data_IF_376738954351
#
_entry.id   IF_376738954351
#
_cell.length_a   1.000
_cell.length_b   1.000
_cell.length_c   1.000
_cell.angle_alpha   90.00
_cell.angle_beta   90.00
_cell.angle_gamma   90.00
#
_symmetry.space_group_name_H-M   'P 1'
#
loop_
_entity.id
_entity.type
_entity.pdbx_description
1 polymer ?
#
# COMPACT_ATOMS: atom_id res chain seq x y z
N UNK A 1 -11.63 -26.42 -18.07
CA UNK A 1 -11.58 -28.20 -17.97
C UNK A 1 -10.67 -28.29 -18.37
N UNK A 2 -10.00 -29.34 -17.61
CA UNK A 2 -8.69 -29.57 -17.68
C UNK A 2 -8.35 -31.19 -18.43
N UNK A 3 -7.97 -31.67 -19.66
CA UNK A 3 -7.96 -33.08 -19.39
C UNK A 3 -6.33 -33.33 -19.80
N UNK A 4 -5.87 -34.38 -19.34
CA UNK A 4 -4.46 -35.18 -19.77
C UNK A 4 -4.22 -36.32 -20.99
N UNK A 5 -3.10 -36.73 -21.33
CA UNK A 5 -3.03 -37.54 -22.40
C UNK A 5 -3.99 -37.15 -23.65
N UNK A 6 -3.64 -36.30 -24.21
CA UNK A 6 -3.91 -35.59 -25.23
C UNK A 6 -2.72 -36.58 -26.65
N UNK A 7 -3.53 -36.83 -27.26
CA UNK A 7 -2.73 -37.62 -28.78
C UNK A 7 -1.61 -36.63 -29.28
N UNK A 8 -1.54 -35.65 -29.01
CA UNK A 8 -0.14 -34.58 -29.48
C UNK A 8 0.21 -33.68 -28.80
N UNK A 9 1.41 -32.78 -28.58
CA UNK A 9 1.21 -31.28 -28.26
C UNK A 9 0.43 -30.55 -28.54
N UNK A 10 0.06 -30.76 -30.00
CA UNK A 10 -1.03 -29.71 -31.37
C UNK A 10 -2.43 -29.58 -30.91
N UNK A 11 -2.67 -30.99 -30.09
CA UNK A 11 -4.15 -31.29 -29.84
C UNK A 11 -4.61 -29.97 -28.88
N UNK A 12 -5.45 -28.96 -28.95
CA UNK A 12 -5.86 -28.48 -27.61
C UNK A 12 -7.22 -28.85 -27.99
N UNK A 13 -8.15 -29.67 -28.26
CA UNK A 13 -9.19 -30.21 -27.59
C UNK A 13 -9.22 -30.77 -26.13
N UNK A 14 -9.90 -30.43 -25.11
CA UNK A 14 -9.78 -31.36 -23.91
C UNK A 14 -10.33 -32.60 -24.29
N UNK A 15 -11.55 -32.97 -25.21
CA UNK A 15 -12.39 -33.65 -25.35
C UNK A 15 -11.37 -34.90 -26.02
N UNK A 16 -10.73 -35.07 -26.92
CA UNK A 16 -9.57 -35.98 -27.29
C UNK A 16 -8.63 -36.49 -26.61
N UNK A 17 -8.79 -36.12 -25.24
CA UNK A 17 -7.57 -36.78 -24.08
C UNK A 17 -8.03 -37.94 -23.67
N UNK A 18 -7.27 -38.84 -23.47
CA UNK A 18 -7.79 -40.34 -22.56
C UNK A 18 -7.87 -40.12 -21.12
N UNK A 19 -7.11 -38.94 -20.64
CA UNK A 19 -7.21 -38.50 -19.24
C UNK A 19 -8.72 -38.49 -18.76
N UNK A 20 -8.38 -38.41 -17.37
CA UNK A 20 -9.90 -38.26 -16.57
C UNK A 20 -9.87 -36.44 -16.56
N UNK A 21 -10.77 -36.10 -17.39
CA UNK A 21 -11.35 -34.51 -17.14
C UNK A 21 -11.53 -34.06 -15.69
N UNK A 22 -10.71 -32.79 -15.46
CA UNK A 22 -11.15 -32.38 -14.31
C UNK A 22 -11.44 -30.84 -14.39
N UNK A 23 -12.89 -30.68 -13.73
CA UNK A 23 -13.16 -29.50 -13.80
C UNK A 23 -13.35 -28.56 -12.36
N UNK A 24 -12.59 -27.50 -12.67
CA UNK A 24 -12.77 -26.39 -11.29
C UNK A 24 -13.65 -25.35 -11.75
N UNK A 25 -13.86 -25.14 -10.65
CA UNK A 25 -14.80 -23.67 -10.27
C UNK A 25 -14.09 -23.01 -8.83
N UNK A 26 -14.74 -22.18 -9.14
CA UNK A 26 -14.49 -21.37 -8.02
C UNK A 26 -15.41 -19.72 -8.04
N UNK A 27 -15.89 -19.07 -6.87
CA UNK A 27 -16.63 -17.96 -6.76
C UNK A 27 -15.95 -17.11 -5.72
N UNK A 28 -15.54 -16.29 -6.07
CA UNK A 28 -15.18 -15.19 -4.79
C UNK A 28 -15.86 -14.14 -5.00
N UNK A 29 -16.36 -13.44 -3.40
CA UNK A 29 -17.14 -11.77 -3.63
C UNK A 29 -16.14 -11.34 -2.49
N UNK A 30 -16.05 -9.40 -2.89
CA UNK A 30 -15.04 -8.96 -2.34
C UNK A 30 -16.08 -7.41 -1.96
N UNK A 31 -16.09 -7.17 -1.21
CA UNK A 31 -17.16 -5.96 -0.80
C UNK A 31 -16.07 -5.07 -0.01
N UNK A 32 -16.10 -3.68 0.07
CA UNK A 32 -15.38 -2.70 0.09
C UNK A 32 -16.99 -1.28 0.65
N UNK A 33 -16.61 -0.68 1.75
CA UNK A 33 -17.12 0.41 1.63
C UNK A 33 -16.44 1.33 2.90
N UNK A 34 -16.83 2.59 1.98
CA UNK A 34 -15.73 3.86 2.55
C UNK A 34 -16.60 4.80 2.48
N UNK A 35 -16.63 5.92 4.19
CA UNK A 35 -16.80 7.31 4.48
C UNK A 35 -15.49 7.71 4.30
N UNK A 36 -15.86 9.12 3.98
CA UNK A 36 -14.82 10.35 4.24
C UNK A 36 -15.13 11.05 4.41
N UNK A 37 -14.82 12.08 4.74
CA UNK A 37 -15.13 13.66 5.63
C UNK A 37 -13.17 14.44 4.87
N UNK A 38 -12.97 15.71 4.18
CA UNK A 38 -11.79 16.50 4.03
C UNK A 38 -12.42 18.06 4.22
N UNK A 39 -11.93 18.85 5.05
CA UNK A 39 -11.85 19.89 5.33
C UNK A 39 -10.54 20.59 5.06
N UNK A 40 -10.65 21.58 4.23
CA UNK A 40 -9.75 22.33 3.94
C UNK A 40 -9.81 23.92 4.36
N UNK A 41 -8.77 24.78 4.77
CA UNK A 41 -8.66 25.96 5.14
C UNK A 41 -7.42 26.77 4.61
N UNK A 42 -8.04 27.55 3.82
CA UNK A 42 -7.03 28.90 3.60
C UNK A 42 -7.15 30.31 4.21
N UNK A 43 -6.07 30.61 4.68
CA UNK A 43 -6.11 32.21 5.04
C UNK A 43 -5.09 32.82 4.67
N UNK A 44 -5.38 33.83 3.46
CA UNK A 44 -4.77 34.89 3.15
C UNK A 44 -3.59 34.68 2.56
N UNK A 45 -3.93 33.51 1.33
CA UNK A 45 -2.59 32.52 0.77
C UNK A 45 -1.64 32.43 1.55
N UNK A 46 -1.44 32.46 2.59
CA UNK A 46 -0.20 32.36 3.70
C UNK A 46 -0.32 31.14 4.50
N UNK A 47 -1.42 30.57 4.94
CA UNK A 47 -1.38 29.33 5.33
C UNK A 47 -2.42 28.13 4.97
N UNK A 48 -2.16 27.09 4.66
CA UNK A 48 -3.19 26.30 4.20
C UNK A 48 -3.50 24.99 5.06
N UNK A 49 -4.53 24.23 5.35
CA UNK A 49 -4.09 23.21 6.22
C UNK A 49 -5.68 22.64 5.87
N UNK A 50 -5.85 21.20 5.55
CA UNK A 50 -6.43 20.18 5.08
C UNK A 50 -6.33 19.31 6.55
N UNK A 51 -7.66 18.62 6.42
CA UNK A 51 -7.81 18.01 7.82
C UNK A 51 -8.70 16.42 6.85
N UNK A 52 -8.56 14.98 7.05
CA UNK A 52 -9.08 14.54 6.37
C UNK A 52 -8.96 13.05 6.92
N UNK A 53 -10.42 12.38 7.29
CA UNK A 53 -10.46 11.81 7.78
C UNK A 53 -11.44 10.06 6.88
N UNK A 54 -11.35 9.38 6.86
CA UNK A 54 -11.49 7.77 6.52
C UNK A 54 -11.89 6.87 6.92
N UNK A 55 -13.16 6.57 6.45
CA UNK A 55 -13.65 4.92 7.86
C UNK A 55 -14.20 4.29 6.61
N UNK A 56 -12.95 3.02 6.61
CA UNK A 56 -12.91 1.99 5.31
C UNK A 56 -13.02 0.56 6.13
N UNK A 57 -14.65 -0.11 5.60
CA UNK A 57 -14.15 -1.34 5.66
C UNK A 57 -14.40 -2.29 4.65
N UNK A 58 -14.21 -3.30 5.42
CA UNK A 58 -13.79 -4.47 3.77
C UNK A 58 -14.41 -6.05 4.67
N UNK A 59 -14.85 -6.45 3.58
CA UNK A 59 -15.17 -8.12 3.75
C UNK A 59 -14.15 -8.79 4.09
N UNK A 60 -13.21 -8.53 3.74
CA UNK A 60 -11.57 -9.33 3.78
C UNK A 60 -11.39 -9.74 5.21
N UNK A 61 -11.66 -9.01 6.42
CA UNK A 61 -11.21 -9.20 7.75
C UNK A 61 -13.12 -9.46 8.47
N UNK A 62 -12.49 -10.69 9.25
CA UNK A 62 -13.71 -10.52 10.22
C UNK A 62 -14.29 -9.81 11.11
N UNK A 63 -15.76 -10.16 11.29
CA UNK A 63 -16.77 -9.04 12.38
C UNK A 63 -16.19 -7.89 12.94
N UNK A 64 -15.32 -8.41 13.72
CA UNK A 64 -14.06 -7.32 14.74
C UNK A 64 -13.41 -6.42 14.08
N UNK A 65 -13.04 -7.19 13.10
CA UNK A 65 -11.93 -6.14 13.09
C UNK A 65 -12.25 -5.60 11.14
N UNK A 66 -13.10 -5.66 10.59
CA UNK A 66 -14.00 -5.48 9.23
C UNK A 66 -13.58 -3.99 9.27
N UNK A 67 -13.90 -2.64 10.11
CA UNK A 67 -13.97 -1.50 9.44
C UNK A 67 -12.37 -0.94 10.27
N UNK A 68 -12.01 0.46 9.83
CA UNK A 68 -10.76 0.82 10.61
C UNK A 68 -10.67 2.29 9.54
N UNK A 69 -10.93 3.13 10.84
CA UNK A 69 -10.18 4.59 10.72
C UNK A 69 -8.91 5.24 10.46
N UNK A 70 -9.12 6.22 9.25
CA UNK A 70 -7.37 6.65 8.83
C UNK A 70 -7.66 8.11 9.41
N UNK A 71 -6.57 8.76 9.31
CA UNK A 71 -6.57 10.28 9.80
C UNK A 71 -5.46 11.04 8.95
N UNK A 72 -5.65 11.87 8.57
CA UNK A 72 -4.76 12.52 7.45
C UNK A 72 -4.29 13.92 8.21
N UNK A 73 -3.44 14.67 8.17
CA UNK A 73 -3.40 15.97 8.61
C UNK A 73 -1.96 16.53 7.51
N UNK A 74 -2.46 18.18 6.57
CA UNK A 74 -1.43 18.46 5.95
C UNK A 74 -1.74 19.58 6.40
N UNK A 75 -0.27 20.23 6.62
CA UNK A 75 -0.63 21.73 6.48
C UNK A 75 0.98 22.31 5.23
N UNK A 76 0.67 24.01 5.32
CA UNK A 76 1.81 24.65 4.52
C UNK A 76 2.05 26.05 5.15
N UNK A 77 2.81 26.63 4.99
CA UNK A 77 3.33 28.04 4.79
C UNK A 77 3.96 28.68 4.34
N UNK A 78 3.39 29.44 3.26
CA UNK A 78 3.98 30.72 2.43
C UNK A 78 4.69 31.34 2.60
N UNK A 79 5.80 31.33 3.52
CA UNK A 79 6.38 32.47 4.39
C UNK A 79 7.06 33.65 3.14
N UNK A 80 6.86 33.06 1.71
CA UNK A 80 7.19 34.43 0.56
C UNK A 80 5.87 35.54 0.98
N UNK A 81 4.87 35.47 1.49
CA UNK A 81 3.82 36.23 1.57
C UNK A 81 3.47 37.07 2.57
N UNK A 82 4.43 36.85 3.26
CA UNK A 82 4.75 37.30 5.04
C UNK A 82 5.37 38.43 4.50
N UNK A 83 4.90 39.70 5.28
CA UNK A 83 5.20 41.52 5.14
C UNK A 83 6.66 41.75 5.09
N UNK A 84 7.05 40.89 6.18
CA UNK A 84 8.61 40.69 6.16
C UNK A 84 9.73 40.36 5.26
N UNK A 85 8.88 39.70 4.15
CA UNK A 85 9.51 39.27 3.09
C UNK A 85 9.69 39.79 1.63
N UNK A 86 8.61 40.92 1.99
CA UNK A 86 8.62 42.01 0.60
C UNK A 86 9.80 42.37 0.28
N UNK A 87 10.37 43.09 1.01
CA UNK A 87 11.91 43.53 0.71
C UNK A 87 12.98 42.41 0.11
N UNK A 88 12.98 41.17 0.46
CA UNK A 88 13.80 40.37 -0.18
C UNK A 88 13.41 39.68 -1.57
N UNK A 89 13.74 40.83 -2.32
CA UNK A 89 13.32 40.73 -4.23
C UNK A 89 13.90 39.14 -5.02
N UNK A 90 15.25 39.14 -4.28
CA UNK A 90 15.71 37.65 -4.82
C UNK A 90 15.53 36.56 -4.56
N UNK A 91 14.16 36.25 -3.36
CA UNK A 91 13.64 35.31 -2.98
C UNK A 91 12.33 35.18 -3.87
N UNK A 92 11.92 34.39 -4.71
CA UNK A 92 10.73 34.35 -5.62
C UNK A 92 10.00 33.55 -4.69
N UNK A 93 9.98 32.05 -4.06
CA UNK A 93 8.70 31.43 -3.50
C UNK A 93 9.26 30.93 -2.35
N UNK A 94 9.15 30.53 -1.80
CA UNK A 94 9.27 30.14 0.16
C UNK A 94 8.16 29.54 0.60
N UNK A 95 8.10 27.91 0.60
CA UNK A 95 7.06 26.98 1.48
C UNK A 95 7.86 26.31 2.12
N UNK A 96 6.95 25.98 2.91
CA UNK A 96 7.14 24.81 4.04
C UNK A 96 5.71 23.97 3.96
N UNK A 97 6.36 22.82 4.20
CA UNK A 97 5.24 21.92 3.70
C UNK A 97 4.99 20.64 4.90
N UNK A 98 4.15 20.10 5.92
CA UNK A 98 4.15 19.62 6.72
C UNK A 98 3.04 18.53 6.06
N UNK A 99 2.97 16.69 6.49
CA UNK A 99 2.04 16.13 6.07
C UNK A 99 2.39 14.85 7.00
N UNK A 100 1.14 14.60 7.84
CA UNK A 100 1.19 13.66 8.78
C UNK A 100 0.06 12.77 8.42
N UNK A 101 -0.20 11.38 7.86
CA UNK A 101 -1.20 10.54 7.74
C UNK A 101 -1.43 9.48 7.71
N UNK A 102 -2.15 8.46 8.07
CA UNK A 102 -2.60 7.13 7.79
C UNK A 102 -2.97 6.59 7.11
N UNK A 103 -2.77 5.18 6.29
CA UNK A 103 -3.47 4.49 5.26
C UNK A 103 -3.52 2.97 5.88
N UNK A 104 -4.39 2.30 5.32
CA UNK A 104 -4.53 0.94 5.55
C UNK A 104 -4.92 0.31 4.42
N UNK A 105 -4.05 -1.37 4.46
CA UNK A 105 -4.30 -2.31 3.47
C UNK A 105 -4.86 -3.52 3.70
N UNK A 106 -5.83 -3.79 3.15
CA UNK A 106 -6.72 -4.99 3.04
C UNK A 106 -6.64 -6.15 2.35
N UNK A 107 -5.71 -6.01 1.59
CA UNK A 107 -5.51 -7.00 0.70
C UNK A 107 -4.09 -8.18 1.02
N UNK A 108 -5.15 -9.16 1.24
CA UNK A 108 -5.61 -10.28 2.38
C UNK A 108 -5.75 -11.75 1.75
N UNK A 109 -6.49 -10.90 0.98
CA UNK A 109 -7.79 -12.46 -0.43
C UNK A 109 -9.06 -12.60 0.39
N UNK A 110 -10.35 -12.78 -0.28
CA UNK A 110 -11.07 -12.90 0.75
C UNK A 110 -11.45 -14.08 1.29
N UNK A 111 -12.21 -13.73 2.51
CA UNK A 111 -12.20 -14.90 3.72
C UNK A 111 -11.24 -15.56 3.92
N UNK A 112 -9.94 -14.55 4.09
CA UNK A 112 -8.80 -15.16 4.61
C UNK A 112 -8.50 -15.63 6.30
N UNK A 113 -9.59 -14.74 6.83
CA UNK A 113 -10.03 -14.71 8.59
C UNK A 113 -10.53 -16.08 8.74
N UNK A 114 -11.28 -16.59 8.19
CA UNK A 114 -12.51 -17.88 7.90
C UNK A 114 -11.89 -18.98 7.88
N UNK A 115 -12.56 -19.78 8.58
CA UNK A 115 -12.25 -21.46 7.60
C UNK A 115 -12.71 -21.84 6.00
N UNK A 116 -11.98 -22.48 5.84
CA UNK A 116 -12.26 -22.82 4.22
C UNK A 116 -12.40 -24.98 4.58
N UNK A 117 -13.54 -25.50 3.42
CA UNK A 117 -13.23 -26.90 3.42
C UNK A 117 -12.90 -27.09 1.89
N UNK A 118 -12.09 -27.91 2.05
CA UNK A 118 -11.46 -28.91 0.39
C UNK A 118 -12.21 -30.17 0.20
N UNK A 119 -12.84 -30.48 -0.87
CA UNK A 119 -13.18 -31.78 -1.02
C UNK A 119 -11.55 -32.95 -1.03
N UNK A 120 -12.16 -33.88 -1.05
CA UNK A 120 -11.23 -35.23 -1.03
C UNK A 120 -11.89 -36.36 -0.97
N UNK A 121 -11.23 -36.74 -2.12
CA UNK A 121 -11.53 -38.34 -2.44
C UNK A 121 -10.72 -39.19 -1.14
N UNK A 122 -11.98 -40.57 -0.99
CA UNK A 122 -11.45 -41.68 0.22
C UNK A 122 -11.63 -42.70 -0.33
N UNK A 123 -11.19 -43.97 0.41
CA UNK A 123 -11.33 -45.36 -0.05
C UNK A 123 -13.34 -45.55 0.30
N UNK A 124 -13.35 -44.22 1.40
CA UNK A 124 -15.02 -44.34 1.74
C UNK A 124 -15.99 -43.65 0.92
N UNK A 125 -15.38 -42.66 0.03
CA UNK A 125 -16.01 -42.06 -1.04
C UNK A 125 -15.25 -40.84 -0.50
N UNK A 126 -16.25 -39.64 -1.35
CA UNK A 126 -15.92 -38.48 -1.72
C UNK A 126 -16.01 -38.15 -0.12
N UNK A 127 -15.58 -36.83 0.43
CA UNK A 127 -15.59 -36.34 1.66
C UNK A 127 -14.96 -34.63 1.65
N UNK A 128 -14.54 -34.68 2.47
CA UNK A 128 -14.14 -32.81 2.84
C UNK A 128 -13.78 -33.16 3.94
N UNK A 129 -12.12 -31.94 3.68
CA UNK A 129 -11.40 -31.54 4.90
C UNK A 129 -11.31 -30.07 4.90
N UNK A 130 -10.68 -30.01 6.45
CA UNK A 130 -10.26 -28.35 6.24
C UNK A 130 -9.25 -27.63 5.19
N UNK A 131 -9.36 -26.97 4.59
CA UNK A 131 -8.10 -26.25 3.71
C UNK A 131 -7.30 -25.62 4.23
N UNK A 132 -8.04 -24.67 5.47
CA UNK A 132 -6.77 -23.80 6.04
C UNK A 132 -7.09 -23.66 7.67
N UNK A 133 -6.13 -23.30 8.27
CA UNK A 133 -6.31 -22.47 9.90
C UNK A 133 -7.04 -21.30 9.37
N UNK A 134 -8.21 -20.88 10.26
CA UNK A 134 -8.78 -19.90 10.15
C UNK A 134 -8.10 -18.81 11.52
N UNK A 135 -7.76 -17.27 11.11
CA UNK A 135 -7.67 -16.91 12.30
C UNK A 135 -8.33 -15.28 12.05
N UNK A 136 -9.34 -15.57 13.16
CA UNK A 136 -10.70 -14.52 13.12
C UNK A 136 -9.71 -12.85 13.62
N UNK A 137 -8.65 -12.97 14.32
CA UNK A 137 -7.96 -11.38 15.15
C UNK A 137 -7.18 -11.16 13.83
N UNK A 138 -7.19 -11.56 12.65
CA UNK A 138 -6.40 -10.35 11.68
C UNK A 138 -6.96 -8.71 11.54
N UNK A 139 -6.22 -8.29 11.06
CA UNK A 139 -6.34 -6.90 10.84
C UNK A 139 -6.08 -6.09 9.66
N UNK A 140 -6.48 -4.85 9.42
CA UNK A 140 -5.75 -4.47 8.60
C UNK A 140 -4.41 -3.68 9.12
N UNK A 141 -3.91 -3.82 7.92
CA UNK A 141 -2.36 -3.51 8.19
C UNK A 141 -2.14 -1.98 7.57
N UNK A 142 -1.17 -1.18 8.96
CA UNK A 142 -1.07 0.43 8.94
C UNK A 142 -0.49 0.96 8.39
N UNK A 143 -0.07 2.23 7.86
CA UNK A 143 0.80 2.75 6.74
C UNK A 143 0.95 4.10 8.10
N UNK A 144 1.72 4.58 8.70
CA UNK A 144 1.42 6.18 9.06
C UNK A 144 3.09 6.99 8.19
N UNK A 145 2.95 7.99 7.88
CA UNK A 145 3.79 8.65 6.99
C UNK A 145 3.78 10.21 7.71
N UNK A 146 5.31 10.03 8.05
CA UNK A 146 5.36 12.03 8.30
C UNK A 146 6.32 12.40 7.01
N UNK A 147 5.81 12.99 6.35
CA UNK A 147 6.32 14.33 5.70
C UNK A 147 6.89 15.93 6.17
N UNK A 148 7.97 16.55 5.91
CA UNK A 148 8.44 17.74 5.75
C UNK A 148 9.29 18.65 4.75
N UNK A 149 8.38 19.39 4.07
CA UNK A 149 8.70 19.63 2.17
C UNK A 149 9.19 21.24 2.53
N UNK A 150 10.70 21.90 1.79
CA UNK A 150 10.35 22.69 1.84
C UNK A 150 10.39 23.49 0.13
N UNK A 151 9.74 23.95 -0.47
CA UNK A 151 9.86 24.60 -1.51
C UNK A 151 10.59 26.49 -1.71
N UNK A 152 11.71 26.57 -2.34
CA UNK A 152 12.67 26.99 -2.33
C UNK A 152 13.11 27.92 -3.77
N UNK A 153 12.37 28.89 -3.91
CA UNK A 153 13.22 29.68 -5.56
C UNK A 153 13.22 30.95 -5.28
N UNK A 154 14.39 31.09 -6.29
CA UNK A 154 15.31 32.25 -5.94
C UNK A 154 15.45 32.85 -7.58
N UNK A 155 15.52 34.52 -7.39
CA UNK A 155 15.94 35.09 -8.78
C UNK A 155 14.95 34.83 -9.75
N UNK A 156 13.70 34.78 -9.53
CA UNK A 156 12.51 35.43 -10.36
C UNK A 156 12.71 33.84 -10.93
N UNK A 157 12.47 32.76 -9.95
CA UNK A 157 12.17 31.21 -10.28
C UNK A 157 13.43 30.83 -11.25
N UNK A 158 14.36 30.90 -11.05
CA UNK A 158 15.42 30.87 -12.11
C UNK A 158 16.33 29.63 -11.18
N UNK A 159 16.27 29.32 -10.03
CA UNK A 159 17.02 28.90 -8.81
C UNK A 159 15.52 28.13 -8.23
N UNK A 160 15.12 26.69 -8.56
CA UNK A 160 14.29 26.20 -7.47
C UNK A 160 14.29 24.72 -6.76
N UNK A 161 14.58 25.41 -5.41
CA UNK A 161 15.13 23.73 -4.88
C UNK A 161 14.53 23.60 -3.27
N UNK A 162 13.64 22.39 -4.39
CA UNK A 162 12.58 21.49 -3.34
C UNK A 162 13.19 20.43 -1.94
N UNK A 163 13.40 20.10 -1.04
CA UNK A 163 13.67 19.55 0.11
C UNK A 163 13.07 18.48 1.05
N UNK A 164 12.23 17.10 0.61
CA UNK A 164 11.60 16.26 1.31
C UNK A 164 12.21 15.49 2.06
N UNK A 165 12.00 15.91 3.49
CA UNK A 165 12.48 14.87 4.22
C UNK A 165 11.26 13.64 4.78
N UNK A 166 11.37 12.39 5.30
CA UNK A 166 9.74 11.68 4.95
C UNK A 166 10.66 10.33 5.94
N UNK A 167 9.21 10.17 7.10
CA UNK A 167 9.61 8.76 7.33
C UNK A 167 8.25 8.26 7.66
N UNK A 168 8.16 6.80 6.82
CA UNK A 168 7.03 6.11 7.16
C UNK A 168 7.25 4.75 7.80
N UNK A 169 6.20 4.49 8.56
CA UNK A 169 6.13 3.19 9.11
C UNK A 169 4.75 2.27 8.54
N UNK A 170 5.38 1.08 8.27
CA UNK A 170 3.74 0.00 8.00
C UNK A 170 4.12 -0.88 9.19
N UNK A 171 3.03 -1.01 10.14
CA UNK A 171 2.74 -1.61 11.10
C UNK A 171 2.20 -2.85 11.05
N UNK A 172 2.07 -3.52 11.69
CA UNK A 172 0.86 -5.08 11.37
C UNK A 172 0.75 -5.99 9.71
N UNK A 173 2.02 -5.88 9.05
CA UNK A 173 1.99 -6.47 8.27
C UNK A 173 1.43 -7.48 8.03
N UNK A 174 0.37 -7.51 6.90
CA UNK A 174 -0.07 -8.75 6.33
C UNK A 174 0.67 -10.13 6.11
N UNK A 175 1.28 -11.11 6.78
CA UNK A 175 2.03 -11.86 6.08
C UNK A 175 1.13 -13.46 6.87
N UNK A 176 1.41 -14.70 5.66
CA UNK A 176 1.22 -16.49 5.94
C UNK A 176 2.38 -16.45 7.37
N UNK A 177 1.52 -16.91 8.12
CA UNK A 177 1.65 -17.44 9.29
C UNK A 177 2.97 -18.64 9.04
N UNK A 178 4.32 -18.73 9.49
CA UNK A 178 4.89 -19.63 9.95
C UNK A 178 4.83 -20.59 10.80
N UNK A 179 4.13 -21.79 10.67
CA UNK A 179 3.61 -22.61 11.56
C UNK A 179 4.75 -23.74 11.56
N UNK A 180 4.51 -24.83 12.77
CA UNK A 180 5.48 -26.07 12.76
C UNK A 180 4.86 -26.85 12.23
N UNK A 181 5.65 -27.69 11.51
CA UNK A 181 5.03 -28.83 10.61
C UNK A 181 4.49 -29.43 11.13
N UNK A 182 3.96 -30.16 12.58
CA UNK A 182 3.00 -30.98 13.22
C UNK A 182 1.73 -29.94 13.04
N UNK A 183 1.51 -28.70 12.90
CA UNK A 183 0.46 -28.27 12.52
C UNK A 183 -0.48 -28.79 11.54
N UNK A 184 0.29 -29.20 10.36
CA UNK A 184 -0.37 -29.90 9.31
C UNK A 184 -0.38 -28.88 7.99
N UNK A 185 0.48 -27.10 8.26
CA UNK A 185 0.73 -26.62 7.51
C UNK A 185 2.11 -26.57 5.84
N UNK A 186 2.70 -28.31 6.30
CA UNK A 186 3.56 -28.27 6.09
C UNK A 186 3.44 -30.42 5.25
N UNK A 187 3.99 -30.15 4.01
CA UNK A 187 3.53 -31.78 3.84
C UNK A 187 3.31 -31.62 1.97
N UNK A 188 3.22 -33.59 1.43
CA UNK A 188 3.06 -33.06 0.06
C UNK A 188 1.41 -33.27 -0.42
N UNK A 189 1.46 -31.97 -1.51
CA UNK A 189 -0.12 -32.41 -2.13
C UNK A 189 -1.26 -31.39 -1.71
N UNK A 190 -2.02 -31.98 -2.41
CA UNK A 190 -3.29 -31.35 -1.62
C UNK A 190 -4.01 -32.24 -0.21
N UNK A 191 -3.25 -32.30 0.29
CA UNK A 191 -3.57 -32.53 1.93
C UNK A 191 -3.07 -31.35 3.12
N UNK A 192 -2.28 -30.48 2.57
CA UNK A 192 -1.83 -29.43 2.92
C UNK A 192 -2.48 -28.73 3.69
N UNK A 193 -2.59 -28.35 5.19
CA UNK A 193 -3.79 -26.88 5.30
C UNK A 193 -2.71 -25.86 4.94
N UNK A 194 -3.41 -24.52 4.18
CA UNK A 194 -3.17 -23.51 4.33
C UNK A 194 -2.59 -22.99 5.41
N UNK A 195 -1.30 -22.13 5.65
CA UNK A 195 -1.35 -21.67 6.87
C UNK A 195 -1.89 -20.15 7.32
N UNK A 196 -2.58 -19.41 8.13
CA UNK A 196 -3.57 -18.76 8.52
C UNK A 196 -2.36 -17.40 8.10
N UNK A 197 -3.35 -16.04 7.42
CA UNK A 197 -3.02 -15.05 7.57
C UNK A 197 -2.85 -14.49 8.79
N UNK A 198 -1.68 -13.41 9.36
CA UNK A 198 -2.11 -12.40 10.44
C UNK A 198 -0.79 -11.67 10.42
N UNK A 199 -1.17 -10.52 11.30
CA UNK A 199 -0.26 -9.51 11.30
C UNK A 199 1.23 -9.45 11.94
N UNK A 200 2.41 -9.41 11.46
CA UNK A 200 3.66 -9.83 12.28
C UNK A 200 4.33 -8.33 11.54
N UNK A 201 5.49 -7.78 12.34
CA UNK A 201 6.45 -6.87 12.26
C UNK A 201 6.12 -5.49 12.07
N UNK A 202 7.21 -4.38 11.39
CA UNK A 202 7.16 -3.21 11.13
C UNK A 202 8.08 -2.84 10.63
N UNK A 203 7.75 -2.23 9.22
CA UNK A 203 8.90 -1.84 8.60
C UNK A 203 9.29 -0.23 8.51
N UNK A 204 10.42 0.66 8.97
CA UNK A 204 10.57 1.90 9.01
C UNK A 204 11.34 2.38 7.55
N UNK A 205 10.75 3.38 6.83
CA UNK A 205 11.29 3.62 5.84
C UNK A 205 11.72 5.34 6.00
N UNK A 206 12.64 5.63 6.16
CA UNK A 206 13.23 7.30 6.35
C UNK A 206 14.05 7.93 5.42
N UNK A 207 14.11 9.25 4.79
CA UNK A 207 15.00 9.46 4.30
C UNK A 207 14.85 10.73 3.74
N UNK A 208 15.55 11.52 3.08
CA UNK A 208 16.02 13.03 2.48
C UNK A 208 15.94 12.65 0.82
N UNK A 209 14.82 13.47 0.07
CA UNK A 209 15.14 13.87 -1.34
C UNK A 209 14.99 15.55 -1.53
N UNK A 210 16.28 15.42 -2.40
CA UNK A 210 16.49 16.63 -2.98
C UNK A 210 16.42 17.23 -4.51
N UNK A 211 15.67 18.12 -4.53
CA UNK A 211 15.38 18.36 -5.86
C UNK A 211 15.71 19.79 -6.12
N UNK A 212 17.21 20.02 -7.13
CA UNK A 212 17.24 21.56 -7.98
C UNK A 212 17.07 21.52 -9.05
N UNK A 213 15.80 22.86 -9.59
CA UNK A 213 15.74 23.36 -10.87
C UNK A 213 16.57 24.08 -11.19
N UNK A 214 17.50 24.74 -12.28
CA UNK A 214 17.80 26.01 -12.67
C UNK A 214 18.01 26.53 -13.96
N UNK A 215 17.34 27.29 -14.20
CA UNK A 215 17.38 28.13 -15.44
C UNK A 215 18.09 29.40 -15.29
N UNK A 216 19.33 29.34 -15.35
CA UNK A 216 20.51 30.31 -15.58
C UNK A 216 20.49 31.00 -16.38
N UNK A 217 20.34 30.93 -17.87
CA UNK A 217 20.04 31.28 -19.16
C UNK A 217 18.38 31.14 -19.79
N UNK A 218 17.88 32.62 -19.74
CA UNK A 218 16.43 32.89 -20.15
C UNK A 218 16.30 34.29 -21.01
N UNK A 219 17.72 33.99 -22.40
CA UNK A 219 17.35 34.93 -23.29
C UNK A 219 17.55 33.92 -24.54
N UNK A 220 18.48 34.53 -25.39
CA UNK A 220 18.18 34.03 -26.93
C UNK A 220 18.93 32.44 -26.63
N UNK A 221 19.70 32.55 -25.68
CA UNK A 221 20.16 31.25 -25.47
C UNK A 221 19.61 30.81 -24.55
N UNK A 222 18.65 29.49 -23.85
CA UNK A 222 18.09 28.82 -22.96
C UNK A 222 19.29 27.74 -22.52
N UNK A 223 19.24 27.72 -21.19
CA UNK A 223 19.59 26.37 -20.51
C UNK A 223 18.72 25.94 -19.17
N UNK A 224 18.80 24.69 -19.43
CA UNK A 224 17.62 24.04 -18.36
C UNK A 224 18.76 22.83 -17.69
N UNK A 225 18.58 22.89 -16.39
CA UNK A 225 19.26 22.05 -15.80
C UNK A 225 18.12 21.49 -14.62
N UNK A 226 18.04 20.06 -14.30
CA UNK A 226 17.58 19.66 -13.19
C UNK A 226 18.56 18.28 -12.90
N UNK A 227 18.80 18.38 -11.61
CA UNK A 227 19.65 17.73 -10.65
C UNK A 227 18.72 17.26 -9.54
N UNK A 228 18.70 15.77 -9.55
CA UNK A 228 17.77 15.09 -8.24
C UNK A 228 18.70 14.02 -7.79
N UNK A 229 18.49 14.04 -6.20
CA UNK A 229 18.98 13.15 -5.22
C UNK A 229 18.84 12.60 -4.80
N UNK A 230 18.38 11.38 -3.80
CA UNK A 230 17.45 10.60 -2.70
C UNK A 230 18.43 9.94 -2.16
N UNK A 231 18.58 9.89 -0.63
CA UNK A 231 18.71 8.91 0.36
C UNK A 231 17.47 8.08 0.89
N UNK A 232 17.68 7.28 1.18
CA UNK A 232 16.75 5.88 1.76
C UNK A 232 17.34 5.47 2.70
N UNK A 233 16.78 5.00 3.71
CA UNK A 233 17.03 3.60 4.67
C UNK A 233 15.92 2.97 4.90
N UNK A 234 16.00 1.86 4.59
CA UNK A 234 14.69 1.04 5.27
C UNK A 234 15.11 0.01 6.48
N UNK A 235 14.61 -0.18 7.55
CA UNK A 235 14.69 -1.21 8.77
C UNK A 235 13.29 -1.95 9.38
N UNK A 236 14.56 -3.11 9.11
CA UNK A 236 12.91 -3.99 9.59
C UNK A 236 12.83 -4.13 11.33
N UNK A 237 11.81 -3.29 11.97
CA UNK A 237 11.20 -3.60 13.46
C UNK A 237 10.58 -4.80 13.85
N UNK A 238 10.70 -5.40 14.83
CA UNK A 238 10.88 -6.75 15.80
C UNK A 238 9.57 -6.07 16.50
#
# INVERSE_FOLDING_TARGET
IYNTKLPSDEVHNPSLGAGTPTIGSGFGSAAMASFFTRETYNYDDRYYLTYTYRYDGSSNFGPENRWAGFHSVAGSWRFTNEKWMESLEWWSNGKVRFGWGQTGNSNIGGYAWGSSISPMDSALGAGYRPANIANTAVQWESQTQLNLGFDLGFFQDRLNLTVDLYKKVSENMLMTMQLPSYMGTQGNGSSVLSAPKGNFGSIENKGIEITLDAHPFVGEFQWDSNFQVSFNRNTLKA
#
